data_IF_273099845967
#
_entry.id   IF_273099845967
#
_cell.length_a   1.000
_cell.length_b   1.000
_cell.length_c   1.000
_cell.angle_alpha   90.00
_cell.angle_beta   90.00
_cell.angle_gamma   90.00
#
_symmetry.space_group_name_H-M   'P 1'
#
loop_
_entity.id
_entity.type
_entity.pdbx_description
1 polymer ?
#
# COMPACT_ATOMS: atom_id res chain seq x y z
N UNK A 1 -13.33 -5.71 -12.67
CA UNK A 1 -14.41 -5.36 -11.31
C UNK A 1 -13.36 -3.51 -11.39
N UNK A 2 -15.02 -3.18 -11.00
CA UNK A 2 -14.53 -1.78 -10.73
C UNK A 2 -14.67 -0.79 -9.40
N UNK A 3 -13.50 -0.27 -9.01
CA UNK A 3 -13.37 -0.27 -7.61
C UNK A 3 -13.42 1.56 -7.60
N UNK A 4 -13.96 2.43 -6.74
CA UNK A 4 -13.98 3.44 -6.27
C UNK A 4 -12.92 3.34 -5.01
N UNK A 5 -11.38 3.70 -4.75
CA UNK A 5 -10.90 3.43 -3.86
C UNK A 5 -11.18 4.03 -2.69
N UNK A 6 -11.75 5.59 -2.92
CA UNK A 6 -12.44 6.26 -1.47
C UNK A 6 -13.03 5.36 -0.69
N UNK A 7 -13.98 4.83 -0.93
CA UNK A 7 -15.31 3.78 -0.16
C UNK A 7 -14.05 3.10 0.50
N UNK A 8 -13.46 2.50 0.13
CA UNK A 8 -12.27 0.95 0.64
C UNK A 8 -12.09 2.09 2.09
N UNK A 9 -11.53 1.46 3.09
CA UNK A 9 -10.79 1.97 4.03
C UNK A 9 -9.27 2.06 4.27
N UNK A 10 -8.67 3.07 4.21
CA UNK A 10 -7.40 3.69 4.11
C UNK A 10 -7.06 3.23 5.71
N UNK A 11 -5.98 2.18 5.76
CA UNK A 11 -5.12 1.36 6.84
C UNK A 11 -4.05 2.55 6.76
N UNK A 12 -3.35 3.43 7.95
CA UNK A 12 -1.85 3.70 7.70
C UNK A 12 -1.41 2.99 8.92
N UNK A 13 0.11 2.77 8.59
CA UNK A 13 0.98 1.87 9.97
C UNK A 13 1.66 3.81 10.08
N UNK A 14 1.38 3.81 11.32
CA UNK A 14 2.69 4.80 11.65
C UNK A 14 3.06 4.86 13.51
N UNK A 15 4.49 5.17 13.59
CA UNK A 15 5.15 5.02 15.33
C UNK A 15 4.31 5.66 15.97
N UNK A 16 4.16 5.49 17.30
CA UNK A 16 3.43 6.98 17.96
C UNK A 16 4.51 8.09 18.27
N UNK A 17 5.38 7.88 18.29
CA UNK A 17 6.55 9.18 18.29
C UNK A 17 6.90 10.07 17.06
N UNK A 18 5.68 9.64 15.61
CA UNK A 18 6.04 10.09 14.40
C UNK A 18 5.05 10.99 14.08
N UNK A 19 4.88 12.24 14.48
CA UNK A 19 3.20 13.27 14.65
C UNK A 19 3.83 14.01 13.62
N UNK A 20 4.43 14.19 13.17
CA UNK A 20 4.79 14.93 11.90
C UNK A 20 4.47 14.02 10.53
N UNK A 21 4.86 12.62 10.55
CA UNK A 21 4.62 11.63 9.79
C UNK A 21 3.06 11.44 9.70
N UNK A 22 2.26 11.32 10.76
CA UNK A 22 1.21 11.45 11.15
C UNK A 22 0.35 11.87 10.22
N UNK A 23 0.86 13.90 10.57
CA UNK A 23 -0.16 14.40 10.42
C UNK A 23 -0.05 14.43 8.99
N UNK A 24 1.21 14.40 8.06
CA UNK A 24 1.49 14.60 6.41
C UNK A 24 0.69 12.92 5.54
N UNK A 25 0.68 11.97 6.56
CA UNK A 25 -0.39 10.76 5.43
C UNK A 25 -1.74 11.12 5.80
N UNK A 26 -2.26 11.51 6.95
CA UNK A 26 -3.40 12.15 6.68
C UNK A 26 -4.33 13.31 6.24
N UNK A 27 -2.92 13.99 5.92
CA UNK A 27 -3.24 15.03 4.92
C UNK A 27 -3.04 14.79 3.09
N UNK A 28 -2.56 13.87 3.21
CA UNK A 28 -2.47 12.69 2.21
C UNK A 28 -3.67 12.25 1.78
N UNK A 29 -4.26 11.57 2.35
CA UNK A 29 -5.21 10.48 2.20
C UNK A 29 -6.73 11.14 2.66
N UNK A 30 -6.94 12.12 3.16
CA UNK A 30 -7.67 13.30 3.45
C UNK A 30 -7.94 13.79 1.93
N UNK A 31 -6.68 14.59 1.00
CA UNK A 31 -6.64 15.24 0.16
C UNK A 31 -7.00 14.48 -1.00
N UNK A 32 -7.10 12.78 -0.82
CA UNK A 32 -7.55 12.05 -2.04
C UNK A 32 -8.85 11.63 -1.79
N UNK A 33 -9.38 12.15 -0.88
CA UNK A 33 -10.37 11.88 -0.46
C UNK A 33 -11.47 10.73 0.02
N UNK A 34 -10.61 9.83 0.83
CA UNK A 34 -10.82 8.81 0.95
C UNK A 34 -12.14 8.92 2.79
N UNK A 35 -13.09 8.35 2.60
CA UNK A 35 -13.74 8.54 3.45
C UNK A 35 -13.50 8.04 5.05
N UNK A 36 -12.86 6.92 4.95
CA UNK A 36 -12.58 6.01 6.22
C UNK A 36 -10.53 6.05 6.57
N UNK A 37 -10.43 6.52 7.18
CA UNK A 37 -9.11 6.87 7.34
C UNK A 37 -8.52 5.94 9.15
N UNK A 38 -8.23 4.89 9.11
CA UNK A 38 -7.41 4.09 10.07
C UNK A 38 -6.27 4.29 10.30
N UNK A 39 -6.13 4.11 11.43
CA UNK A 39 -4.55 4.43 12.48
C UNK A 39 -3.92 3.03 12.74
N UNK A 40 -2.96 2.38 12.56
CA UNK A 40 -2.51 0.92 13.51
C UNK A 40 -1.36 1.32 13.76
N UNK A 41 -1.02 1.21 15.39
CA UNK A 41 0.14 1.40 15.77
C UNK A 41 1.13 0.57 14.99
N UNK A 42 2.34 1.09 14.58
CA UNK A 42 3.72 0.96 13.66
C UNK A 42 4.24 0.06 15.46
N UNK A 43 5.17 -0.72 15.09
CA UNK A 43 5.82 -1.44 16.46
C UNK A 43 7.76 -0.42 15.97
N UNK A 44 8.04 -0.31 16.91
CA UNK A 44 9.66 0.22 17.10
C UNK A 44 9.96 -1.00 17.07
N UNK A 45 11.18 -0.99 16.62
CA UNK A 45 12.38 -2.12 16.76
C UNK A 45 13.80 -1.41 16.58
N UNK A 46 14.19 -0.58 16.96
CA UNK A 46 15.37 0.60 16.22
C UNK A 46 16.63 -0.56 16.06
N UNK A 47 17.06 -1.92 16.69
CA UNK A 47 17.75 -2.99 16.00
C UNK A 47 17.35 -3.63 14.88
N UNK A 48 16.10 -3.58 14.64
CA UNK A 48 15.86 -4.59 13.61
C UNK A 48 14.43 -3.74 13.23
N UNK A 49 14.95 -2.64 12.20
CA UNK A 49 14.12 -2.16 11.79
C UNK A 49 12.70 -2.78 10.66
N UNK A 50 13.54 -3.65 9.86
CA UNK A 50 12.79 -4.84 9.16
C UNK A 50 11.60 -5.37 9.80
N UNK A 51 12.11 -6.02 11.03
CA UNK A 51 11.13 -6.80 11.55
C UNK A 51 9.57 -5.85 12.05
N UNK A 52 10.17 -4.96 12.67
CA UNK A 52 9.12 -4.08 12.92
C UNK A 52 8.30 -3.84 11.83
N UNK A 53 8.84 -3.25 11.01
CA UNK A 53 7.87 -3.35 9.83
C UNK A 53 7.00 -4.14 9.43
N UNK A 54 7.36 -4.97 9.36
CA UNK A 54 7.08 -6.47 8.49
C UNK A 54 5.72 -6.83 9.82
N UNK A 55 6.00 -6.87 11.27
CA UNK A 55 5.21 -6.95 12.40
C UNK A 55 3.76 -6.17 12.17
N UNK A 56 4.39 -4.48 11.98
CA UNK A 56 3.22 -3.63 11.92
C UNK A 56 2.39 -3.99 10.77
N UNK A 57 2.76 -4.56 9.48
CA UNK A 57 1.96 -4.79 8.45
C UNK A 57 1.05 -6.20 9.08
N UNK A 58 1.78 -7.55 9.64
CA UNK A 58 1.04 -8.62 9.82
C UNK A 58 -0.27 -8.18 11.01
N UNK A 59 0.10 -7.29 11.76
CA UNK A 59 -0.61 -6.46 12.71
C UNK A 59 -1.77 -5.53 11.97
N UNK A 60 -1.95 -5.15 11.43
CA UNK A 60 -2.76 -4.13 10.61
C UNK A 60 -3.51 -5.38 9.59
N UNK A 61 -2.87 -6.87 9.07
CA UNK A 61 -3.93 -7.49 8.30
C UNK A 61 -4.61 -8.50 9.47
N UNK A 62 -4.32 -8.43 10.51
CA UNK A 62 -5.08 -8.82 11.71
C UNK A 62 -6.43 -8.07 12.24
N UNK A 63 -6.06 -6.65 12.63
CA UNK A 63 -6.97 -5.36 13.00
C UNK A 63 -8.28 -5.43 11.68
N UNK A 64 -7.74 -5.26 10.49
CA UNK A 64 -8.96 -4.65 10.10
C UNK A 64 -9.63 -5.97 8.73
N UNK A 65 -10.75 -6.37 8.55
CA UNK A 65 -10.61 -7.03 7.65
C UNK A 65 -11.01 -6.16 6.25
N UNK A 66 -10.88 -7.36 4.95
CA UNK A 66 -10.42 -6.70 3.91
C UNK A 66 -11.77 -6.29 3.29
N UNK A 67 -12.02 -5.62 2.34
CA UNK A 67 -11.17 -4.88 1.22
C UNK A 67 -10.70 -3.77 2.41
N UNK A 68 -9.04 -3.37 1.83
CA UNK A 68 -8.61 -2.70 2.88
C UNK A 68 -7.24 -1.92 2.10
N UNK A 69 -6.84 -0.54 2.33
CA UNK A 69 -5.75 -0.07 1.42
C UNK A 69 -4.75 -0.46 2.49
N UNK A 70 -3.39 -0.47 2.79
CA UNK A 70 -2.34 -0.20 3.93
C UNK A 70 -2.06 0.60 3.40
N UNK A 71 -1.49 1.99 4.00
CA UNK A 71 -0.45 2.99 3.56
C UNK A 71 0.94 2.95 4.55
N UNK A 72 1.95 3.12 3.96
CA UNK A 72 2.93 3.79 5.15
C UNK A 72 2.93 4.87 5.27
N UNK A 73 3.10 5.46 6.67
CA UNK A 73 2.94 6.66 6.43
C UNK A 73 4.16 7.94 6.00
N UNK A 74 4.97 7.68 5.02
CA UNK A 74 5.96 7.88 4.28
C UNK A 74 5.21 8.25 2.78
N UNK A 75 4.13 7.65 2.61
CA UNK A 75 3.11 7.86 1.17
C UNK A 75 3.02 9.16 0.55
N UNK A 76 2.77 9.05 -0.78
CA UNK A 76 2.72 10.43 -1.11
C UNK A 76 1.66 10.05 -2.45
N UNK A 77 0.49 11.00 -2.81
CA UNK A 77 0.25 10.82 -4.02
C UNK A 77 0.78 11.70 -5.11
N UNK A 78 0.87 10.82 -5.96
CA UNK A 78 0.94 11.57 -7.49
C UNK A 78 -0.06 10.68 -8.76
N UNK A 79 -0.66 12.01 -8.87
CA UNK A 79 -1.67 11.22 -10.43
C UNK A 79 -2.32 10.27 -9.67
N UNK A 80 -3.32 10.73 -8.36
CA UNK A 80 -4.17 9.05 -7.84
C UNK A 80 -5.13 9.69 -8.62
N UNK A 81 -5.79 7.67 -8.98
CA UNK A 81 -6.62 7.65 -9.28
C UNK A 81 -7.97 7.30 -8.58
N UNK A 82 -9.04 7.88 -8.80
CA UNK A 82 -9.96 7.64 -7.58
C UNK A 82 -10.86 5.62 -7.87
N UNK A 83 -10.80 5.98 -9.14
CA UNK A 83 -11.62 5.14 -9.83
C UNK A 83 -10.43 4.04 -10.69
N UNK A 84 -10.39 2.49 -9.95
CA UNK A 84 -9.57 1.57 -11.24
C UNK A 84 -10.86 0.32 -11.44
N UNK A 85 -9.94 0.09 -12.31
CA UNK A 85 -10.68 -1.52 -13.29
C UNK A 85 -9.60 -2.30 -13.16
N UNK A 86 -10.01 -3.33 -12.54
CA UNK A 86 -8.90 -4.50 -12.07
C UNK A 86 -9.61 -5.72 -12.32
N UNK A 87 -8.93 -6.78 -12.82
CA UNK A 87 -9.45 -8.22 -12.83
C UNK A 87 -10.19 -8.95 -11.62
N UNK A 88 -11.59 -9.42 -12.03
CA UNK A 88 -12.32 -10.23 -10.84
C UNK A 88 -11.24 -11.45 -10.06
N UNK A 89 -10.35 -11.65 -10.85
CA UNK A 89 -9.86 -12.81 -9.80
C UNK A 89 -8.42 -12.20 -9.33
N UNK A 90 -8.26 -11.02 -9.15
CA UNK A 90 -7.29 -10.21 -8.39
C UNK A 90 -7.30 -10.40 -6.83
N UNK A 91 -6.49 -10.75 -6.26
CA UNK A 91 -5.83 -11.15 -4.26
C UNK A 91 -5.95 -9.52 -3.90
N UNK A 92 -4.69 -9.01 -4.59
CA UNK A 92 -3.96 -7.21 -4.21
C UNK A 92 -4.12 -7.04 -4.99
N UNK A 93 -4.22 -5.63 -4.90
CA UNK A 93 -3.18 -4.25 -5.61
C UNK A 93 -2.23 -3.33 -5.09
N UNK A 94 -0.99 -3.42 -5.71
CA UNK A 94 -0.03 -2.23 -5.55
C UNK A 94 -0.43 -1.26 -5.87
N UNK A 95 -1.04 0.16 -5.14
CA UNK A 95 -0.93 1.37 -5.68
C UNK A 95 -0.11 1.92 -6.09
N UNK A 96 1.07 1.94 -5.71
CA UNK A 96 2.39 2.03 -5.92
C UNK A 96 3.60 1.47 -5.97
N UNK A 97 4.23 0.82 -7.07
CA UNK A 97 5.68 0.10 -7.39
C UNK A 97 6.92 0.94 -6.68
N UNK A 98 7.76 -0.04 -6.15
CA UNK A 98 9.02 0.97 -6.20
C UNK A 98 9.99 0.05 -7.25
N UNK A 99 10.99 1.16 -7.53
CA UNK A 99 11.96 1.51 -8.52
C UNK A 99 13.20 0.04 -8.26
N UNK A 100 12.77 -0.57 -7.36
CA UNK A 100 13.69 -1.34 -6.60
C UNK A 100 13.16 -2.98 -7.60
N UNK A 101 14.64 -3.37 -8.27
CA UNK A 101 13.98 -4.65 -9.54
C UNK A 101 14.42 -4.34 -11.32
N UNK A 102 14.42 -5.08 -11.90
CA UNK A 102 14.62 -4.65 -13.21
C UNK A 102 13.68 -4.13 -13.89
N UNK A 103 12.72 -3.69 -13.82
CA UNK A 103 11.46 -2.91 -14.71
C UNK A 103 11.86 -1.80 -15.28
N UNK A 104 13.53 -1.61 -14.73
CA UNK A 104 13.49 -0.02 -15.28
C UNK A 104 15.37 -0.27 -15.57
N UNK A 105 15.87 -1.19 -15.60
CA UNK A 105 17.20 -1.30 -15.85
C UNK A 105 17.94 -1.70 -15.24
N UNK A 106 17.43 -1.33 -13.23
CA UNK A 106 18.15 -0.89 -12.33
C UNK A 106 18.99 -2.27 -11.71
N UNK A 107 19.91 -2.45 -11.08
CA UNK A 107 20.46 -3.79 -10.18
C UNK A 107 19.38 -4.13 -8.97
N UNK A 108 19.16 -5.37 -9.30
CA UNK A 108 18.42 -6.07 -8.38
C UNK A 108 17.65 -7.13 -8.99
N UNK A 109 16.85 -7.81 -7.88
CA UNK A 109 16.33 -9.40 -8.70
C UNK A 109 15.21 -8.48 -9.56
N UNK A 110 15.18 -9.69 -10.50
CA UNK A 110 14.15 -9.05 -12.39
C UNK A 110 12.66 -9.43 -11.30
N UNK A 111 12.05 -8.39 -11.70
CA UNK A 111 10.67 -8.26 -11.81
C UNK A 111 9.76 -9.50 -12.64
N UNK A 112 9.13 -10.08 -12.22
CA UNK A 112 8.10 -11.31 -13.02
C UNK A 112 6.78 -10.62 -13.40
N UNK A 113 6.22 -10.19 -14.60
CA UNK A 113 5.06 -9.83 -14.44
C UNK A 113 4.60 -9.79 -16.03
N UNK A 114 3.14 -9.90 -16.31
CA UNK A 114 2.47 -10.14 -17.24
C UNK A 114 1.52 -8.98 -17.69
N UNK A 115 1.65 -7.62 -18.90
CA UNK A 115 1.29 -6.86 -19.08
C UNK A 115 -0.60 -7.07 -19.30
N UNK A 116 -1.60 -6.98 -18.77
CA UNK A 116 -3.39 -7.01 -18.28
C UNK A 116 -3.57 -6.10 -19.47
N UNK A 117 -3.05 -5.30 -20.11
CA UNK A 117 -3.60 -4.21 -21.08
C UNK A 117 -3.95 -2.66 -20.09
N UNK A 118 -4.48 -1.81 -20.38
CA UNK A 118 -4.44 -0.78 -19.65
C UNK A 118 -4.07 -0.09 -18.65
N UNK A 119 -2.59 0.12 -18.32
CA UNK A 119 -1.91 0.40 -17.85
C UNK A 119 -1.93 -0.37 -16.51
N UNK A 120 -2.07 -2.03 -16.06
CA UNK A 120 -2.03 -2.51 -15.56
C UNK A 120 -1.33 -3.83 -15.97
N UNK A 121 -0.50 -4.55 -14.72
CA UNK A 121 0.20 -5.35 -14.75
C UNK A 121 -0.06 -5.92 -13.67
N UNK A 122 -0.11 -7.91 -14.02
CA UNK A 122 -0.50 -8.97 -12.69
C UNK A 122 1.89 -8.98 -12.38
N UNK A 123 1.42 -8.84 -11.16
CA UNK A 123 3.54 -9.41 -10.72
C UNK A 123 3.31 -10.41 -10.11
N UNK A 124 4.44 -11.37 -10.25
CA UNK A 124 4.87 -12.34 -9.50
C UNK A 124 5.26 -12.19 -8.59
N UNK A 125 6.31 -11.38 -8.53
CA UNK A 125 7.55 -11.16 -7.42
C UNK A 125 7.79 -9.39 -7.39
N UNK A 126 7.43 -8.94 -5.64
CA UNK A 126 7.21 -7.92 -6.35
C UNK A 126 7.98 -7.59 -4.28
N UNK A 127 9.27 -6.78 -3.90
CA UNK A 127 9.75 -6.11 -2.96
C UNK A 127 9.12 -4.78 -2.85
N UNK A 128 7.98 -4.49 -2.42
CA UNK A 128 7.41 -3.22 -1.86
C UNK A 128 6.01 -3.10 -1.04
N UNK A 129 5.74 -2.98 -0.41
CA UNK A 129 4.39 -2.68 0.38
C UNK A 129 3.84 -1.46 1.30
N UNK A 130 4.61 -0.48 0.41
CA UNK A 130 4.08 1.25 1.13
C UNK A 130 2.63 1.57 0.66
N UNK A 131 1.95 0.91 -0.49
CA UNK A 131 0.81 0.76 -0.40
C UNK A 131 0.40 -0.23 -1.28
N UNK A 132 -0.99 -0.45 -0.43
CA UNK A 132 -1.47 -2.57 -0.74
C UNK A 132 -2.94 -2.41 -0.79
N UNK A 133 -3.46 -2.51 -1.73
CA UNK A 133 -4.89 -2.65 -2.12
C UNK A 133 -5.38 -4.50 -1.76
N UNK A 134 -5.89 -4.83 -0.33
CA UNK A 134 -5.95 -6.07 -0.30
C UNK A 134 -7.30 -6.82 0.01
N UNK A 135 -8.11 -7.40 -1.17
CA UNK A 135 -9.20 -7.52 -1.90
C UNK A 135 -9.93 -8.81 -1.12
N UNK A 136 -9.47 -9.56 -0.60
CA UNK A 136 -9.41 -10.95 0.53
C UNK A 136 -8.75 -11.20 1.12
N UNK A 137 -9.12 -12.70 2.04
CA UNK A 137 -7.77 -12.97 3.28
C UNK A 137 -7.34 -13.88 2.04
#
# INVERSE_FOLDING_TARGET
>A
MNLDLREIPAVYINLQQDVERKNSIVDVLDECGFENIIRVDGEYTPDRPLAGCSYSHYKALNEVDPPFIIFEDDCKAKNFRTIIDIPDDSDAVYLGISSWGRMNSHSGPCVQYEDLNGGLLRIYNMLSAHSVLYLDE
#
